data_IF_830601975503
#
_entry.id   IF_830601975503
#
_cell.length_a   1.000
_cell.length_b   1.000
_cell.length_c   1.000
_cell.angle_alpha   90.00
_cell.angle_beta   90.00
_cell.angle_gamma   90.00
#
_symmetry.space_group_name_H-M   'P 1'
#
loop_
_entity.id
_entity.type
_entity.pdbx_description
1 polymer ?
#
# COMPACT_ATOMS: atom_id res chain seq x y z
N UNK A 1 -31.32 32.90 15.28
CA UNK A 1 -31.87 32.28 14.08
C UNK A 1 -32.99 32.16 14.00
N UNK A 2 -33.77 32.39 12.54
CA UNK A 2 -35.09 32.41 12.62
C UNK A 2 -35.47 30.69 12.26
N UNK A 3 -36.78 30.44 12.76
CA UNK A 3 -37.07 29.18 12.46
C UNK A 3 -37.65 29.04 10.97
N UNK A 4 -36.88 27.88 10.28
CA UNK A 4 -37.30 27.56 9.05
C UNK A 4 -38.48 27.24 8.85
N UNK A 5 -39.44 26.81 9.32
CA UNK A 5 -41.27 26.15 9.69
C UNK A 5 -42.00 27.43 9.88
N UNK A 6 -41.80 28.01 11.13
CA UNK A 6 -42.96 29.35 11.57
C UNK A 6 -42.31 30.31 11.44
N UNK A 7 -41.00 30.50 11.05
CA UNK A 7 -40.32 31.87 11.16
C UNK A 7 -40.61 32.58 12.35
N UNK A 8 -39.94 32.10 13.50
CA UNK A 8 -40.23 32.58 14.65
C UNK A 8 -38.74 32.98 15.44
N UNK A 9 -38.32 34.79 15.47
CA UNK A 9 -36.96 35.03 15.33
C UNK A 9 -36.24 34.85 17.08
N UNK A 10 -37.05 34.40 17.77
CA UNK A 10 -36.92 34.49 19.02
C UNK A 10 -36.65 32.60 19.54
N UNK A 11 -35.65 32.24 19.35
CA UNK A 11 -34.59 31.11 18.86
C UNK A 11 -33.01 31.62 19.68
N UNK A 12 -33.11 30.98 21.04
CA UNK A 12 -32.03 30.42 21.84
C UNK A 12 -30.75 30.04 21.16
N UNK A 13 -29.70 29.96 20.94
CA UNK A 13 -28.75 29.17 20.56
C UNK A 13 -28.50 28.35 21.04
N UNK A 14 -28.74 26.94 19.93
CA UNK A 14 -28.15 25.64 20.45
C UNK A 14 -29.67 24.61 21.05
N UNK A 15 -30.93 25.24 20.82
CA UNK A 15 -32.29 24.46 20.91
C UNK A 15 -32.09 23.75 20.54
N UNK A 16 -32.96 22.40 20.54
CA UNK A 16 -33.48 21.06 19.76
C UNK A 16 -34.68 21.54 19.31
N UNK A 17 -35.53 22.10 19.57
CA UNK A 17 -36.86 22.16 19.39
C UNK A 17 -37.36 23.64 19.71
N UNK A 18 -38.13 23.88 18.47
CA UNK A 18 -39.16 25.79 18.20
C UNK A 18 -39.85 25.30 19.43
N UNK A 19 -39.95 26.80 20.07
CA UNK A 19 -40.85 26.50 21.48
C UNK A 19 -42.52 27.18 20.83
N UNK A 20 -42.19 28.25 19.82
CA UNK A 20 -43.39 28.08 19.46
C UNK A 20 -44.23 27.27 18.17
N UNK A 21 -43.76 26.44 17.47
CA UNK A 21 -44.30 25.51 16.49
C UNK A 21 -43.38 23.79 16.86
N UNK A 22 -42.48 23.67 17.95
CA UNK A 22 -42.64 21.89 18.17
C UNK A 22 -41.62 21.38 17.33
N UNK A 23 -41.16 21.93 16.34
CA UNK A 23 -40.44 21.42 14.86
C UNK A 23 -39.15 21.17 15.94
N UNK A 24 -38.62 19.77 15.82
CA UNK A 24 -37.11 19.49 15.91
C UNK A 24 -36.69 19.98 14.55
N UNK A 25 -35.25 20.97 15.79
CA UNK A 25 -33.82 21.38 14.73
C UNK A 25 -32.79 20.72 14.75
N UNK A 26 -32.66 19.45 15.29
CA UNK A 26 -31.53 18.53 15.71
C UNK A 26 -31.12 18.18 14.83
N UNK A 27 -31.59 17.85 13.56
CA UNK A 27 -31.04 17.42 12.59
C UNK A 27 -30.69 18.40 11.54
N UNK A 28 -30.97 19.71 11.60
CA UNK A 28 -30.52 20.97 10.90
C UNK A 28 -29.36 21.40 11.26
N UNK A 29 -29.39 20.97 12.92
CA UNK A 29 -27.94 21.41 13.41
C UNK A 29 -26.76 20.64 12.99
N UNK A 30 -27.00 19.37 13.11
CA UNK A 30 -26.00 18.32 12.48
C UNK A 30 -25.68 18.51 11.07
N UNK A 31 -26.74 19.02 9.83
CA UNK A 31 -26.14 18.76 8.30
C UNK A 31 -25.01 20.61 8.44
N UNK A 32 -25.80 21.28 9.63
CA UNK A 32 -24.98 22.90 9.53
C UNK A 32 -23.28 22.18 9.65
N UNK A 33 -22.75 21.52 10.66
CA UNK A 33 -22.25 20.78 10.93
C UNK A 33 -20.68 20.39 10.17
N UNK A 34 -21.87 18.91 9.64
CA UNK A 34 -20.97 18.18 8.35
C UNK A 34 -20.52 19.03 7.03
N UNK A 35 -21.63 19.89 6.66
CA UNK A 35 -21.16 20.70 5.90
C UNK A 35 -20.33 21.63 5.49
N UNK A 36 -19.94 22.21 6.80
CA UNK A 36 -18.76 23.25 7.24
C UNK A 36 -17.15 22.07 6.75
N UNK A 37 -17.27 21.12 7.33
CA UNK A 37 -15.74 20.00 7.40
C UNK A 37 -16.01 19.51 5.86
N UNK A 38 -17.06 19.11 5.34
CA UNK A 38 -16.57 19.07 3.65
C UNK A 38 -16.39 19.58 3.04
N UNK A 39 -16.97 21.23 2.85
CA UNK A 39 -16.26 22.50 2.52
C UNK A 39 -14.78 22.93 2.87
N UNK A 40 -14.71 22.48 3.98
CA UNK A 40 -12.23 22.75 3.91
C UNK A 40 -12.18 21.66 3.02
N UNK A 41 -12.55 20.32 3.28
CA UNK A 41 -12.01 19.09 2.64
C UNK A 41 -11.54 19.22 1.39
N UNK A 42 -12.70 19.78 0.50
CA UNK A 42 -12.62 20.29 -0.51
C UNK A 42 -12.10 21.75 -1.32
N UNK A 43 -12.08 22.18 -0.12
CA UNK A 43 -10.74 23.15 -0.31
C UNK A 43 -9.64 23.03 -0.36
N UNK A 44 -9.34 22.26 0.50
CA UNK A 44 -8.16 21.91 0.91
C UNK A 44 -7.43 21.07 -0.07
N UNK A 45 -8.97 19.88 -0.72
CA UNK A 45 -8.31 19.05 -2.04
C UNK A 45 -8.18 19.95 -3.10
N UNK A 46 -8.81 20.85 -3.56
CA UNK A 46 -8.26 21.68 -4.53
C UNK A 46 -7.22 22.21 -4.57
N UNK A 47 -6.73 22.70 -3.47
CA UNK A 47 -5.32 23.56 -3.28
C UNK A 47 -4.73 22.31 -3.74
N UNK A 48 -4.48 21.40 -2.79
CA UNK A 48 -3.26 20.40 -3.22
C UNK A 48 -3.16 19.64 -4.48
N UNK A 49 -4.65 19.88 -5.24
CA UNK A 49 -4.22 19.32 -6.73
C UNK A 49 -3.42 20.41 -7.54
N UNK A 50 -3.71 21.32 -7.19
CA UNK A 50 -2.84 22.85 -7.87
C UNK A 50 -1.66 22.89 -7.75
N UNK A 51 -1.32 22.45 -6.31
CA UNK A 51 0.16 22.69 -5.84
C UNK A 51 0.95 21.46 -6.34
N UNK A 52 0.69 20.24 -6.75
CA UNK A 52 0.96 18.90 -7.21
C UNK A 52 1.18 19.06 -9.34
N UNK A 53 0.33 19.79 -9.36
CA UNK A 53 0.27 20.19 -11.10
C UNK A 53 1.87 21.02 -11.26
N UNK A 54 1.93 22.33 -10.36
CA UNK A 54 2.72 23.20 -10.08
C UNK A 54 4.03 22.51 -10.00
N UNK A 55 4.07 21.90 -9.39
CA UNK A 55 6.00 20.63 -9.16
C UNK A 55 5.57 19.92 -10.53
N UNK A 56 5.00 19.23 -10.80
CA UNK A 56 4.97 19.11 -12.17
C UNK A 56 5.25 19.57 -13.09
N UNK A 57 4.36 20.40 -13.60
CA UNK A 57 5.06 22.03 -14.61
C UNK A 57 6.27 21.99 -14.17
N UNK A 58 6.48 22.10 -12.92
CA UNK A 58 8.26 22.63 -12.59
C UNK A 58 8.91 21.66 -13.03
N UNK A 59 8.59 20.40 -13.10
CA UNK A 59 9.87 19.00 -13.30
C UNK A 59 9.88 19.09 -14.78
N UNK A 60 8.89 19.21 -15.46
CA UNK A 60 8.58 19.17 -16.92
C UNK A 60 9.68 20.83 -17.67
N UNK A 61 9.06 21.67 -16.99
CA UNK A 61 9.91 23.08 -17.38
C UNK A 61 11.69 22.91 -17.16
N UNK A 62 11.86 22.18 -16.26
CA UNK A 62 13.90 22.14 -15.76
C UNK A 62 14.22 21.05 -16.60
N UNK A 63 13.50 20.06 -17.62
CA UNK A 63 13.51 18.91 -18.57
C UNK A 63 13.37 19.85 -19.98
N UNK A 64 12.62 20.34 -20.03
CA UNK A 64 12.81 21.50 -21.41
C UNK A 64 13.76 22.70 -21.44
N UNK A 65 13.85 23.00 -20.49
CA UNK A 65 14.96 24.65 -20.74
C UNK A 65 16.36 23.45 -20.68
N UNK A 66 16.96 21.87 -20.95
CA UNK A 66 17.86 21.78 -20.69
C UNK A 66 18.85 21.67 -22.18
N UNK A 67 18.49 22.48 -23.03
CA UNK A 67 19.73 23.13 -23.78
C UNK A 67 20.43 24.64 -23.78
N UNK A 68 20.76 24.27 -23.00
CA UNK A 68 21.75 25.55 -22.30
C UNK A 68 23.07 25.26 -23.24
N UNK A 69 23.10 26.16 -24.33
CA UNK A 69 24.35 26.56 -25.54
C UNK A 69 25.99 26.56 -24.22
N UNK A 70 26.27 25.13 -24.21
CA UNK A 70 27.48 25.17 -23.97
C UNK A 70 28.73 26.08 -24.79
N UNK A 71 28.73 27.20 -24.27
CA UNK A 71 30.22 27.89 -25.09
C UNK A 71 30.86 27.25 -24.44
N UNK A 72 32.02 26.79 -25.20
CA UNK A 72 33.12 25.77 -25.78
C UNK A 72 34.13 27.07 -25.30
N UNK A 73 34.43 27.10 -23.88
CA UNK A 73 35.60 27.82 -23.47
C UNK A 73 36.84 26.49 -24.08
N UNK A 74 37.40 26.44 -25.12
CA UNK A 74 38.69 25.62 -25.23
C UNK A 74 39.15 25.77 -23.89
N UNK A 75 39.67 24.55 -23.27
CA UNK A 75 40.28 24.59 -22.54
C UNK A 75 41.83 24.53 -23.05
N UNK A 76 42.73 24.92 -22.66
CA UNK A 76 44.53 24.86 -23.01
C UNK A 76 44.68 23.77 -23.27
N UNK A 77 45.80 23.20 -24.66
CA UNK A 77 46.01 21.66 -24.55
C UNK A 77 46.81 20.96 -23.04
N UNK A 78 46.77 20.05 -22.53
CA UNK A 78 47.36 18.79 -21.79
C UNK A 78 48.55 19.32 -21.14
N UNK A 79 47.72 19.72 -19.69
CA UNK A 79 48.99 19.58 -18.56
C UNK A 79 48.14 17.93 -18.36
N UNK A 80 48.67 17.08 -18.36
CA UNK A 80 48.87 15.29 -17.77
C UNK A 80 48.36 15.85 -16.59
N UNK A 81 47.56 15.62 -15.70
CA UNK A 81 47.44 15.87 -14.53
C UNK A 81 47.25 13.79 -14.35
N UNK A 82 48.05 14.04 -13.24
CA UNK A 82 48.95 12.66 -13.26
C UNK A 82 47.60 12.50 -12.32
N UNK A 83 46.55 11.03 -13.21
CA UNK A 83 45.90 10.51 -11.86
C UNK A 83 46.65 9.26 -11.72
N UNK A 84 47.22 9.58 -10.41
CA UNK A 84 48.43 8.48 -10.12
C UNK A 84 47.83 7.56 -8.81
N UNK A 85 48.46 6.61 -9.25
CA UNK A 85 48.39 4.83 -9.25
C UNK A 85 46.90 4.67 -7.99
N UNK A 86 46.51 5.17 -7.26
CA UNK A 86 45.75 5.47 -6.38
C UNK A 86 44.18 5.16 -7.04
N UNK A 87 43.99 5.72 -7.65
CA UNK A 87 42.55 5.56 -8.79
C UNK A 87 42.26 4.48 -9.58
N UNK A 88 43.40 4.23 -10.02
CA UNK A 88 43.34 2.77 -10.75
C UNK A 88 43.25 1.52 -9.69
N UNK A 89 44.14 1.68 -8.68
CA UNK A 89 44.08 0.72 -7.67
C UNK A 89 42.39 0.36 -6.91
N UNK A 90 42.25 1.70 -6.62
CA UNK A 90 40.83 1.44 -6.33
C UNK A 90 39.93 1.11 -7.11
N UNK A 91 39.67 1.71 -9.06
CA UNK A 91 38.82 1.49 -9.45
C UNK A 91 39.19 -0.37 -9.94
N UNK A 92 40.13 -0.82 -9.73
CA UNK A 92 40.37 -2.57 -9.74
C UNK A 92 39.74 -3.53 -8.66
N UNK A 93 39.84 -2.94 -7.35
CA UNK A 93 38.87 -3.49 -5.93
C UNK A 93 37.84 -2.62 -6.61
N UNK A 94 37.17 -1.86 -7.00
CA UNK A 94 35.84 -1.88 -6.96
C UNK A 94 35.44 -2.71 -8.19
N UNK A 95 35.90 -3.30 -9.51
CA UNK A 95 35.42 -4.54 -10.25
C UNK A 95 35.55 -5.60 -9.34
N UNK A 96 36.47 -5.85 -8.77
CA UNK A 96 36.37 -7.00 -8.02
C UNK A 96 35.49 -7.14 -7.12
N UNK A 97 35.11 -6.46 -6.38
CA UNK A 97 33.68 -5.93 -5.34
C UNK A 97 32.61 -6.34 -5.98
N UNK A 98 32.47 -5.91 -7.40
CA UNK A 98 31.72 -5.74 -8.31
C UNK A 98 31.40 -7.56 -8.68
N UNK A 99 32.26 -7.97 -9.25
CA UNK A 99 32.29 -9.67 -9.10
C UNK A 99 31.89 -10.39 -8.12
N UNK A 100 32.70 -10.37 -6.64
CA UNK A 100 32.04 -10.54 -5.73
C UNK A 100 30.46 -10.30 -5.33
N UNK A 101 30.08 -9.28 -5.35
CA UNK A 101 28.57 -8.60 -5.76
C UNK A 101 27.31 -9.55 -6.62
N UNK A 102 28.16 -9.68 -8.06
CA UNK A 102 26.98 -10.05 -9.15
C UNK A 102 26.97 -12.05 -8.51
N UNK A 103 27.79 -12.52 -7.65
CA UNK A 103 27.92 -13.84 -7.54
C UNK A 103 27.77 -14.05 -6.50
N UNK A 104 27.65 -13.05 -4.86
CA UNK A 104 26.39 -13.14 -3.77
C UNK A 104 25.29 -13.54 -4.42
N UNK A 105 24.44 -11.93 -5.69
CA UNK A 105 23.34 -11.73 -5.60
C UNK A 105 22.99 -13.15 -6.77
N UNK A 106 23.61 -13.81 -7.43
CA UNK A 106 22.82 -15.12 -7.78
C UNK A 106 22.55 -16.23 -7.05
N UNK A 107 23.82 -16.29 -5.59
CA UNK A 107 23.34 -17.44 -4.74
C UNK A 107 22.30 -17.01 -3.68
N UNK A 108 22.03 -15.64 -3.36
CA UNK A 108 20.60 -14.87 -3.35
C UNK A 108 19.56 -15.46 -4.05
N UNK A 109 19.84 -15.55 -5.17
CA UNK A 109 18.23 -15.90 -6.36
C UNK A 109 18.23 -17.17 -6.24
N UNK A 110 19.27 -18.04 -6.43
CA UNK A 110 18.84 -19.65 -5.74
C UNK A 110 18.19 -20.01 -4.50
N UNK A 111 18.58 -18.94 -3.75
CA UNK A 111 17.85 -19.30 -2.57
C UNK A 111 16.50 -18.67 -2.38
N UNK A 112 16.50 -17.95 -3.17
CA UNK A 112 14.72 -17.57 -2.82
C UNK A 112 14.05 -18.01 -3.71
N UNK A 113 14.59 -18.56 -5.40
CA UNK A 113 13.65 -19.64 -5.38
C UNK A 113 13.44 -21.13 -4.87
N UNK A 114 14.26 -21.47 -4.02
CA UNK A 114 13.94 -22.76 -3.65
C UNK A 114 13.07 -22.58 -2.05
N UNK A 115 13.12 -21.42 -1.87
CA UNK A 115 12.09 -20.76 -0.51
C UNK A 115 10.59 -20.66 -0.94
N UNK A 116 10.61 -20.14 -2.15
CA UNK A 116 9.48 -19.67 -2.93
C UNK A 116 8.76 -21.45 -3.18
N UNK A 117 9.68 -22.26 -3.78
CA UNK A 117 8.93 -23.57 -3.90
C UNK A 117 8.85 -24.43 -2.63
N UNK A 118 9.43 -24.04 -1.88
CA UNK A 118 8.83 -24.53 -0.30
C UNK A 118 7.79 -24.23 0.40
N UNK A 119 7.15 -22.83 -0.05
CA UNK A 119 6.22 -22.05 0.29
C UNK A 119 4.83 -22.04 -0.45
N UNK A 120 4.95 -23.08 -1.90
CA UNK A 120 3.78 -23.16 -2.31
C UNK A 120 2.82 -24.49 -1.89
N UNK A 121 1.87 -23.95 -2.04
CA UNK A 121 0.42 -25.16 -2.26
C UNK A 121 1.13 -26.35 -2.67
N UNK A 122 0.60 -27.53 -1.69
CA UNK A 122 1.42 -28.85 -2.36
C UNK A 122 -0.08 -29.97 -2.68
N UNK A 123 -0.05 -30.16 -4.07
CA UNK A 123 -1.48 -31.38 -4.19
C UNK A 123 -1.00 -32.40 -4.23
N UNK A 124 -1.54 -32.91 -2.94
CA UNK A 124 -1.45 -34.68 -2.82
C UNK A 124 -2.74 -35.55 -3.55
N UNK A 125 -2.69 -36.50 -3.56
CA UNK A 125 -3.28 -37.64 -3.96
C UNK A 125 -2.95 -38.65 -3.63
N UNK A 126 -3.69 -39.56 -2.94
CA UNK A 126 -3.84 -40.48 -2.03
C UNK A 126 -5.14 -41.68 -1.98
N UNK A 127 -4.93 -42.40 -1.38
CA UNK A 127 -6.03 -43.34 -1.15
C UNK A 127 -7.17 -43.10 -0.31
N UNK A 128 -7.15 -41.81 0.43
CA UNK A 128 -8.33 -41.25 0.63
C UNK A 128 -8.51 -39.58 0.20
N UNK A 129 -8.00 -40.02 -0.94
CA UNK A 129 -8.61 -38.27 -1.71
C UNK A 129 -7.48 -37.87 -2.65
N UNK A 130 -8.18 -36.56 -3.32
CA UNK A 130 -7.48 -35.53 -3.74
C UNK A 130 -7.34 -34.13 -2.20
N UNK A 131 -5.82 -33.56 -2.16
CA UNK A 131 -6.12 -32.93 -1.02
C UNK A 131 -5.06 -32.01 -1.40
N UNK A 132 -5.29 -30.48 -0.88
CA UNK A 132 -3.92 -29.71 -0.69
C UNK A 132 -3.17 -29.51 0.72
N UNK A 133 -1.71 -28.97 0.76
CA UNK A 133 -1.11 -28.36 2.02
C UNK A 133 -1.38 -27.19 1.44
N UNK A 134 -1.87 -26.42 2.53
CA UNK A 134 -1.69 -25.32 1.66
C UNK A 134 -0.51 -24.41 3.19
N UNK A 135 0.36 -23.36 2.92
CA UNK A 135 0.89 -23.20 3.70
C UNK A 135 -0.01 -21.62 3.62
N UNK A 136 -0.26 -21.14 4.90
CA UNK A 136 -0.83 -19.73 5.57
C UNK A 136 -0.22 -18.59 5.62
N UNK A 137 -0.66 -17.84 4.34
CA UNK A 137 0.23 -16.11 4.08
C UNK A 137 -0.39 -15.36 5.15
N UNK A 138 0.19 -14.49 5.12
CA UNK A 138 -0.51 -13.29 5.91
C UNK A 138 -1.29 -12.44 5.37
N UNK A 139 -2.28 -12.39 6.55
CA UNK A 139 -3.57 -11.58 6.02
C UNK A 139 -4.60 -13.03 6.00
N UNK A 140 -4.28 -14.10 5.24
CA UNK A 140 -5.31 -15.15 5.09
C UNK A 140 -5.91 -15.41 6.81
N UNK A 141 -7.41 -15.89 6.87
CA UNK A 141 -8.15 -16.37 7.70
C UNK A 141 -8.98 -17.94 6.86
N UNK A 142 -8.82 -18.57 7.94
CA UNK A 142 -9.67 -20.11 7.48
C UNK A 142 -10.86 -19.52 6.24
N UNK A 143 -11.72 -17.89 6.88
CA UNK A 143 -12.68 -18.25 5.83
C UNK A 143 -12.19 -17.71 4.10
N UNK A 144 -11.09 -17.18 4.33
CA UNK A 144 -10.93 -16.50 2.59
C UNK A 144 -9.87 -18.03 2.51
N UNK A 145 -9.49 -18.75 3.25
CA UNK A 145 -8.88 -20.03 3.09
C UNK A 145 -9.82 -21.22 1.73
N UNK A 146 -10.78 -20.82 2.25
CA UNK A 146 -12.00 -21.71 2.21
C UNK A 146 -12.49 -21.59 0.85
N UNK A 147 -13.19 -20.03 1.11
CA UNK A 147 -13.17 -19.44 -0.49
C UNK A 147 -12.28 -19.76 -1.68
N UNK A 148 -10.91 -19.49 -1.46
CA UNK A 148 -9.47 -19.60 -2.39
C UNK A 148 -9.71 -21.16 -2.78
N UNK A 149 -10.24 -22.18 -2.34
CA UNK A 149 -10.05 -23.93 -2.74
C UNK A 149 -11.41 -24.44 -3.05
N UNK A 150 -12.94 -23.57 -2.31
CA UNK A 150 -14.10 -23.96 -2.26
C UNK A 150 -14.79 -23.70 -3.37
N UNK A 151 -14.33 -22.53 -3.51
CA UNK A 151 -15.36 -20.88 -4.27
C UNK A 151 -15.98 -20.14 -2.95
N UNK A 152 -16.22 -20.61 -1.92
CA UNK A 152 -16.81 -20.32 -0.58
C UNK A 152 -16.44 -20.72 0.64
N UNK A 153 -16.70 -19.21 1.39
CA UNK A 153 -16.62 -19.54 2.97
C UNK A 153 -16.77 -20.25 3.64
N UNK A 154 -17.89 -20.82 3.43
CA UNK A 154 -18.76 -21.88 4.18
C UNK A 154 -18.01 -23.07 5.00
N UNK A 155 -17.47 -23.85 4.20
CA UNK A 155 -16.22 -25.17 4.63
C UNK A 155 -15.17 -24.58 5.41
N UNK A 156 -15.03 -23.32 6.04
CA UNK A 156 -13.89 -22.73 7.10
C UNK A 156 -14.20 -23.71 8.28
N UNK A 157 -15.36 -24.14 8.79
CA UNK A 157 -15.19 -25.27 10.04
C UNK A 157 -15.42 -26.32 9.73
N UNK A 158 -14.95 -27.03 8.62
CA UNK A 158 -15.00 -28.48 8.44
C UNK A 158 -13.44 -28.49 8.20
N UNK A 159 -12.81 -27.60 7.67
CA UNK A 159 -11.37 -27.34 7.55
C UNK A 159 -10.74 -27.34 8.81
N UNK A 160 -11.43 -26.56 9.95
CA UNK A 160 -10.90 -26.45 11.05
C UNK A 160 -10.88 -27.64 11.97
N UNK A 161 -12.16 -28.34 11.55
CA UNK A 161 -12.52 -29.86 11.82
C UNK A 161 -11.25 -30.91 11.96
N UNK A 162 -11.12 -30.64 10.38
CA UNK A 162 -10.34 -31.52 9.75
C UNK A 162 -8.87 -31.54 9.92
N UNK A 163 -8.51 -30.33 10.67
CA UNK A 163 -6.92 -30.02 10.95
C UNK A 163 -7.05 -30.16 12.40
N UNK A 164 -7.74 -30.30 13.02
CA UNK A 164 -7.80 -30.66 14.71
C UNK A 164 -7.47 -29.08 15.35
N UNK A 165 -8.41 -27.73 15.02
CA UNK A 165 -7.30 -26.42 15.14
C UNK A 165 -8.53 -26.59 16.39
N UNK A 166 -7.97 -26.16 17.24
CA UNK A 166 -8.14 -25.63 19.05
C UNK A 166 -9.28 -24.51 18.62
N UNK A 167 -9.02 -23.22 17.93
CA UNK A 167 -9.42 -22.14 17.97
C UNK A 167 -9.95 -22.26 15.99
N UNK A 168 -10.69 -22.18 15.59
CA UNK A 168 -11.11 -21.61 13.90
C UNK A 168 -10.34 -20.17 13.91
N UNK A 169 -10.66 -19.48 14.75
CA UNK A 169 -10.02 -17.79 13.88
C UNK A 169 -8.70 -17.39 14.69
N UNK A 170 -7.59 -18.44 14.58
CA UNK A 170 -6.24 -18.53 15.44
C UNK A 170 -5.91 -19.38 14.32
N UNK A 171 -4.72 -18.78 13.42
CA UNK A 171 -4.20 -19.96 12.46
C UNK A 171 -3.17 -18.39 12.59
N UNK A 172 -1.43 -19.14 12.09
CA UNK A 172 -0.61 -18.44 12.32
C UNK A 172 0.30 -18.45 10.70
N UNK A 173 0.70 -17.40 10.48
CA UNK A 173 1.76 -17.14 9.02
C UNK A 173 2.84 -18.27 9.25
N UNK A 174 2.59 -19.12 7.70
CA UNK A 174 3.40 -20.17 7.93
C UNK A 174 3.17 -21.76 8.47
N UNK A 175 2.04 -21.74 9.49
CA UNK A 175 1.63 -23.00 9.06
C UNK A 175 0.84 -23.67 8.31
N UNK A 176 1.35 -25.09 8.60
CA UNK A 176 0.43 -25.54 6.88
C UNK A 176 -1.22 -25.96 7.65
N UNK A 177 -1.90 -25.89 6.81
CA UNK A 177 -3.44 -26.88 6.55
C UNK A 177 -3.57 -27.77 5.33
N UNK A 178 -4.61 -28.71 5.70
CA UNK A 178 -4.82 -29.69 4.89
C UNK A 178 -6.35 -29.46 4.68
N UNK A 179 -6.51 -29.32 3.04
CA UNK A 179 -7.59 -28.82 2.45
C UNK A 179 -8.20 -30.06 1.93
N UNK A 180 -9.56 -30.71 1.92
CA UNK A 180 -9.96 -31.77 0.66
C UNK A 180 -10.68 -31.00 -0.38
N UNK A 181 -10.49 -32.13 -1.27
CA UNK A 181 -11.65 -30.99 -2.21
C UNK A 181 -12.42 -32.19 -2.50
#
# INVERSE_FOLDING_TARGET
>A
MNCPICKNEELEAGASECPACGSDLFAIHLIGEVSNKQSMLKRMSSVLAVLVLLVAFGWVFTSMTGSGEVIATELPPDEPVARTAEVVELNKAIATRDAEIKELKAELGELFATIESAKSDVEVEDEEGSHTIHIIKEGESLWSIAEKYHGHGFNHGEIAGHNELDDPHYIKTGDTIIIKH
#
